data_IF_895970406319
#
_entry.id   IF_895970406319
#
_cell.length_a   1.000
_cell.length_b   1.000
_cell.length_c   1.000
_cell.angle_alpha   90.00
_cell.angle_beta   90.00
_cell.angle_gamma   90.00
#
_symmetry.space_group_name_H-M   'P 1'
#
loop_
_entity.id
_entity.type
_entity.pdbx_description
1 polymer ?
#
# COMPACT_ATOMS: atom_id res chain seq x y z
N UNK A 1 -0.02 -23.79 -20.51
CA UNK A 1 -1.04 -22.65 -19.98
C UNK A 1 -0.54 -22.09 -19.75
N UNK A 2 -0.49 -20.59 -20.33
CA UNK A 2 1.00 -19.53 -19.39
C UNK A 2 -0.19 -19.06 -18.55
N UNK A 3 0.22 -19.12 -17.27
CA UNK A 3 -0.72 -18.41 -15.94
C UNK A 3 -0.24 -16.65 -16.04
N UNK A 4 -0.87 -16.07 -17.01
CA UNK A 4 -0.56 -14.00 -16.69
C UNK A 4 -0.02 -14.30 -15.28
N UNK A 5 0.81 -14.26 -14.15
CA UNK A 5 0.63 -13.34 -13.38
C UNK A 5 0.38 -12.34 -13.03
N UNK A 6 -0.73 -11.56 -12.65
CA UNK A 6 -0.65 -10.54 -12.33
C UNK A 6 0.66 -9.38 -12.09
N UNK A 7 0.92 -8.82 -13.41
CA UNK A 7 2.06 -8.14 -13.47
C UNK A 7 1.82 -6.65 -12.71
N UNK A 8 2.60 -6.34 -11.24
CA UNK A 8 2.22 -5.30 -10.87
C UNK A 8 2.93 -3.91 -10.83
N UNK A 9 2.52 -3.41 -11.89
CA UNK A 9 3.31 -2.20 -12.44
C UNK A 9 3.66 -1.51 -11.28
N UNK A 10 4.71 -1.59 -10.91
CA UNK A 10 4.87 -0.62 -9.66
C UNK A 10 5.33 0.87 -10.20
N UNK A 11 5.03 1.38 -11.60
CA UNK A 11 5.57 2.37 -12.49
C UNK A 11 4.28 3.39 -12.29
N UNK A 12 3.42 3.01 -11.57
CA UNK A 12 2.22 3.82 -11.22
C UNK A 12 2.44 4.25 -9.43
N UNK A 13 2.84 3.57 -8.85
CA UNK A 13 3.52 3.90 -7.57
C UNK A 13 4.18 4.96 -7.54
N UNK A 14 3.91 6.03 -7.05
CA UNK A 14 5.06 7.56 -7.03
C UNK A 14 5.80 7.68 -5.73
N UNK A 15 6.81 7.94 -5.21
CA UNK A 15 7.44 8.00 -4.15
C UNK A 15 7.05 9.69 -4.00
N UNK A 16 6.75 10.12 -2.08
CA UNK A 16 6.23 10.93 -2.01
C UNK A 16 4.85 11.63 -2.14
N UNK A 17 4.05 10.38 -2.72
CA UNK A 17 2.83 10.99 -2.62
C UNK A 17 2.00 10.12 -1.69
N UNK A 18 0.86 10.80 -1.30
CA UNK A 18 0.06 10.18 -0.30
C UNK A 18 -0.89 9.22 -0.87
N UNK A 19 -1.46 8.10 0.13
CA UNK A 19 -2.02 6.52 -0.37
C UNK A 19 -2.82 7.24 1.05
N UNK A 20 -4.06 6.30 0.40
CA UNK A 20 -4.62 5.49 1.15
C UNK A 20 -4.01 3.89 1.49
N UNK A 21 -3.50 3.45 2.79
CA UNK A 21 -3.09 1.81 2.60
C UNK A 21 -4.27 0.95 3.23
N UNK A 22 -4.59 0.47 2.51
CA UNK A 22 -5.71 -0.58 2.70
C UNK A 22 -4.77 -1.81 3.18
N UNK A 23 -5.56 -2.89 4.42
CA UNK A 23 -5.27 -3.69 4.81
C UNK A 23 -6.15 -5.04 5.03
N UNK A 24 -6.37 -5.65 3.85
CA UNK A 24 -7.54 -6.61 3.80
C UNK A 24 -7.38 -7.65 5.03
N UNK A 25 -8.25 -8.56 5.82
CA UNK A 25 -8.06 -9.89 6.46
C UNK A 25 -9.21 -10.85 6.12
N UNK A 26 -8.73 -11.38 5.25
CA UNK A 26 -10.28 -11.95 4.67
C UNK A 26 -10.60 -12.92 5.99
N UNK A 27 -9.86 -13.36 6.62
CA UNK A 27 -10.18 -14.13 7.71
C UNK A 27 -11.06 -13.93 8.38
N UNK A 28 -11.20 -12.59 8.82
CA UNK A 28 -12.31 -11.58 9.84
C UNK A 28 -13.26 -10.68 8.52
N UNK A 29 -12.87 -10.72 7.75
CA UNK A 29 -14.01 -9.64 6.55
C UNK A 29 -14.05 -8.23 6.84
N UNK A 30 -12.60 -7.99 7.53
CA UNK A 30 -12.24 -6.70 8.00
C UNK A 30 -11.37 -5.92 7.14
N UNK A 31 -11.97 -4.71 6.74
CA UNK A 31 -10.66 -3.85 6.36
C UNK A 31 -9.97 -2.80 7.04
N UNK A 32 -8.90 -2.88 7.07
CA UNK A 32 -8.54 -1.37 8.00
C UNK A 32 -7.55 -0.23 6.84
N UNK A 33 -7.89 0.51 6.94
CA UNK A 33 -7.53 2.25 5.92
C UNK A 33 -7.27 2.56 6.50
N UNK A 34 -5.56 3.55 6.15
CA UNK A 34 -4.69 4.05 7.28
C UNK A 34 -3.93 4.97 5.77
N UNK A 35 -4.33 6.48 6.12
CA UNK A 35 -3.24 7.38 5.27
C UNK A 35 -1.73 7.04 5.50
N UNK A 36 -1.50 7.05 4.23
CA UNK A 36 0.28 6.73 3.84
C UNK A 36 0.72 7.70 3.25
N UNK A 37 2.57 7.93 3.04
CA UNK A 37 3.14 8.41 2.29
C UNK A 37 3.95 7.11 1.99
N UNK A 38 4.49 6.90 0.52
CA UNK A 38 5.06 5.88 -0.44
C UNK A 38 6.48 7.04 -0.11
N UNK A 39 7.28 6.08 1.08
CA UNK A 39 8.64 6.57 1.10
C UNK A 39 9.58 6.29 -0.19
N UNK A 40 9.84 5.33 -0.49
CA UNK A 40 10.50 4.38 -2.22
C UNK A 40 9.94 3.26 -2.31
N UNK A 41 9.94 3.14 -3.28
CA UNK A 41 9.86 1.29 -4.51
C UNK A 41 11.13 0.44 -4.43
N UNK A 42 11.07 -0.14 -4.08
CA UNK A 42 12.04 -1.12 -4.98
C UNK A 42 11.35 -2.58 -5.27
N UNK A 43 12.53 -3.46 -5.59
CA UNK A 43 12.01 -4.05 -6.99
C UNK A 43 11.07 -5.33 -6.69
N UNK A 44 10.92 -5.27 -5.37
CA UNK A 44 10.04 -6.75 -4.45
C UNK A 44 9.53 -6.01 -3.69
N UNK A 45 9.45 -4.60 -2.96
CA UNK A 45 8.83 -4.25 -2.05
C UNK A 45 8.34 -2.76 -2.04
N UNK A 46 7.32 -2.90 -1.56
CA UNK A 46 6.97 -0.62 -1.48
C UNK A 46 7.75 -0.34 0.00
N UNK A 47 8.18 0.87 0.29
CA UNK A 47 8.20 1.52 2.16
C UNK A 47 7.32 2.24 2.46
N UNK A 48 6.27 2.44 2.85
CA UNK A 48 5.43 3.61 2.95
C UNK A 48 5.86 3.99 5.10
N UNK A 49 5.27 4.84 4.83
CA UNK A 49 5.45 5.80 6.34
C UNK A 49 3.71 6.48 6.43
N UNK A 50 3.57 5.82 7.98
CA UNK A 50 2.22 6.43 8.07
C UNK A 50 2.32 6.73 9.83
N UNK A 51 1.16 7.69 10.07
CA UNK A 51 1.15 8.25 11.68
C UNK A 51 0.49 6.50 12.68
N UNK A 52 0.84 5.73 13.24
CA UNK A 52 0.33 4.67 14.01
C UNK A 52 -0.53 5.32 15.45
N UNK A 53 -1.97 5.73 15.19
CA UNK A 53 -2.60 5.78 16.69
C UNK A 53 -2.35 5.37 17.84
N UNK A 54 -2.28 4.13 17.90
CA UNK A 54 -1.78 3.45 19.24
C UNK A 54 -0.13 3.55 19.99
N UNK A 55 0.36 3.30 18.75
CA UNK A 55 1.68 4.42 19.01
C UNK A 55 2.35 5.54 19.25
N UNK A 56 1.12 6.53 19.16
CA UNK A 56 1.49 8.04 18.88
C UNK A 56 2.70 8.38 18.18
N UNK A 57 3.08 8.03 17.25
CA UNK A 57 4.11 7.62 16.34
C UNK A 57 4.00 7.57 14.97
N UNK A 58 5.04 8.49 14.61
CA UNK A 58 5.70 7.63 13.22
C UNK A 58 6.18 6.64 12.85
N UNK A 59 5.48 5.74 11.80
CA UNK A 59 6.09 4.52 11.66
C UNK A 59 6.13 3.91 9.85
N UNK A 60 7.23 2.84 9.95
CA UNK A 60 7.61 2.48 8.52
C UNK A 60 6.93 1.26 8.51
N UNK A 61 6.76 0.49 6.94
CA UNK A 61 6.02 -0.46 7.02
C UNK A 61 6.29 -0.93 5.45
N UNK A 62 7.24 -1.78 5.53
CA UNK A 62 7.43 -2.90 4.23
C UNK A 62 6.65 -3.68 3.78
N UNK A 63 5.74 -3.17 2.40
CA UNK A 63 4.93 -4.16 1.94
C UNK A 63 5.64 -5.17 0.86
N UNK A 64 5.53 -6.88 0.96
CA UNK A 64 5.85 -7.33 -0.18
C UNK A 64 5.10 -6.97 -1.52
N UNK A 65 5.52 -7.03 -2.67
CA UNK A 65 4.40 -6.70 -3.91
C UNK A 65 3.94 -7.83 -4.12
N UNK A 66 4.24 -9.14 -3.66
CA UNK A 66 3.42 -10.34 -3.62
C UNK A 66 1.78 -10.27 -2.53
N UNK A 67 1.89 -9.35 -1.92
CA UNK A 67 1.04 -8.63 -0.92
C UNK A 67 0.09 -7.95 -1.36
N UNK A 68 0.36 -7.31 -2.12
CA UNK A 68 -0.39 -6.28 -3.14
C UNK A 68 -0.88 -7.26 -4.50
N UNK A 69 -0.13 -8.59 -5.05
CA UNK A 69 -0.46 -9.17 -6.03
C UNK A 69 -1.77 -9.63 -5.25
N UNK A 70 -1.78 -10.27 -4.13
CA UNK A 70 -2.77 -11.39 -3.77
C UNK A 70 -3.70 -10.64 -3.04
N UNK A 71 -4.10 -9.45 -3.28
CA UNK A 71 -4.85 -8.36 -2.58
C UNK A 71 -4.74 -8.10 -1.06
N UNK A 72 -3.67 -8.25 -0.28
CA UNK A 72 -4.00 -8.49 1.24
C UNK A 72 -3.45 -6.79 1.29
N UNK A 73 -2.82 -6.82 0.66
CA UNK A 73 -2.79 -5.09 0.71
C UNK A 73 -3.02 -4.07 -0.66
N UNK A 74 -3.34 -2.51 -0.60
CA UNK A 74 -3.80 -2.25 -1.38
C UNK A 74 -3.42 -0.76 -1.15
N UNK A 75 -2.76 0.18 -2.36
CA UNK A 75 -2.29 1.46 -2.35
C UNK A 75 -3.61 2.67 -2.95
N UNK A 76 -4.00 2.86 -2.59
CA UNK A 76 -5.33 3.49 -3.58
C UNK A 76 -4.68 5.13 -3.65
N UNK A 77 -4.46 5.56 -4.20
CA UNK A 77 -3.73 7.14 -4.49
C UNK A 77 -4.87 8.03 -4.00
N UNK A 78 -4.65 9.25 -3.00
CA UNK A 78 -5.22 9.96 -2.50
C UNK A 78 -5.46 11.19 -3.55
N UNK A 79 -6.72 11.08 -3.92
CA UNK A 79 -7.22 11.87 -5.31
C UNK A 79 -7.26 13.27 -4.29
N UNK A 80 -6.63 14.57 -4.48
CA UNK A 80 -6.83 15.56 -3.87
C UNK A 80 -7.79 16.11 -4.98
N UNK A 81 -8.66 17.12 -4.36
CA UNK A 81 -9.71 17.23 -5.38
C UNK A 81 -8.97 18.56 -4.88
N UNK A 82 -8.44 18.67 -6.62
CA UNK A 82 -8.47 20.10 -6.91
C UNK A 82 -9.56 21.44 -6.37
N UNK A 83 -9.65 22.16 -5.84
CA UNK A 83 -10.71 23.13 -5.09
C UNK A 83 -10.38 24.13 -6.55
#
# INVERSE_FOLDING_TARGET
MIVNKPQFDTENIQSGTAYWLNKYNYSRRTEISTPCIVKFVKPLSIVVGFYNEKNKGFEELTIDIKSIVDETFELTPMTIKEG
#
